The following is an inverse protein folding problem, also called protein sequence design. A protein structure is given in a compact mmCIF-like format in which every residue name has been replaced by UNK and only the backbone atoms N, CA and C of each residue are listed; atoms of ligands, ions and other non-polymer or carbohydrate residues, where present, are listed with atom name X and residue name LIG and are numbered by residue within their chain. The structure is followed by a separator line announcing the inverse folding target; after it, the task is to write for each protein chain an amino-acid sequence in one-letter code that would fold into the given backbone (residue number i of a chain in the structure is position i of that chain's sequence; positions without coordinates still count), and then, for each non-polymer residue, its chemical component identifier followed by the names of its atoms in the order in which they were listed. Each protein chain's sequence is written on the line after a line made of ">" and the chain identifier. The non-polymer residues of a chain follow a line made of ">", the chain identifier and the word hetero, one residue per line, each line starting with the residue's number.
data_IF_291376456923
#
_entry.id   IF_291376456923
#
_cell.length_a   1.000
_cell.length_b   1.000
_cell.length_c   1.000
_cell.angle_alpha   90.00
_cell.angle_beta   90.00
_cell.angle_gamma   90.00
#
_symmetry.space_group_name_H-M   'P 1'
#
loop_
_entity.id
_entity.type
_entity.pdbx_description
1 polymer ?
#
# COMPACT_ATOMS: atom_id res chain seq x y z
N UNK A 1 7.45 -15.85 -2.70
CA UNK A 1 6.85 -15.55 -1.34
C UNK A 1 5.64 -15.17 -1.06
N UNK A 2 4.76 -16.10 -0.62
CA UNK A 2 2.99 -15.38 0.26
C UNK A 2 3.56 -13.95 0.94
N UNK A 3 2.43 -13.44 1.13
CA UNK A 3 2.22 -12.64 2.21
C UNK A 3 1.90 -13.35 3.30
N UNK A 4 2.70 -13.41 4.69
CA UNK A 4 1.92 -13.38 5.97
C UNK A 4 1.69 -12.01 6.31
N UNK A 5 0.32 -11.27 6.15
CA UNK A 5 -0.15 -10.24 6.60
C UNK A 5 -0.74 -10.36 8.26
N UNK A 6 0.48 -9.92 8.74
CA UNK A 6 0.39 -10.10 10.65
C UNK A 6 -0.71 -8.71 10.86
N UNK A 7 -0.93 -8.87 12.05
CA UNK A 7 -1.82 -7.92 12.81
C UNK A 7 -0.69 -6.08 12.33
N UNK A 8 0.34 -6.70 12.53
CA UNK A 8 1.06 -5.37 12.85
C UNK A 8 1.39 -4.98 11.50
N UNK A 9 1.32 -6.02 10.68
CA UNK A 9 1.27 -5.10 9.02
C UNK A 9 0.18 -4.70 8.62
N UNK A 10 -1.65 -4.82 9.07
CA UNK A 10 -2.16 -3.75 8.34
C UNK A 10 -2.74 -2.85 9.69
N UNK A 11 -2.08 -2.93 10.83
CA UNK A 11 -2.06 -1.63 11.78
C UNK A 11 -0.75 -0.76 10.90
N UNK A 12 0.01 -1.15 10.37
CA UNK A 12 0.97 -0.71 9.81
C UNK A 12 0.56 0.25 8.65
N UNK A 13 -0.58 -0.75 7.61
CA UNK A 13 -0.84 -0.07 6.38
C UNK A 13 -2.14 0.94 6.47
N UNK A 14 -2.62 1.06 7.84
CA UNK A 14 -3.84 1.93 8.54
C UNK A 14 -2.88 3.02 8.71
N UNK A 15 -1.63 3.40 9.37
CA UNK A 15 -0.93 4.51 9.68
C UNK A 15 -1.12 5.35 8.34
N UNK A 16 0.01 4.37 7.34
CA UNK A 16 0.53 4.94 6.34
C UNK A 16 -0.69 5.54 5.02
N UNK A 17 -1.67 4.67 5.29
CA UNK A 17 -3.63 5.53 4.84
C UNK A 17 -3.59 6.43 5.26
N UNK A 18 -3.33 6.73 6.81
CA UNK A 18 -3.76 7.75 7.30
C UNK A 18 -2.97 9.25 7.26
N UNK A 19 -1.75 8.80 6.88
CA UNK A 19 -0.92 9.84 6.68
C UNK A 19 -0.90 10.14 5.13
N UNK A 20 -1.04 9.36 3.89
CA UNK A 20 -1.69 9.92 2.87
C UNK A 20 -2.94 10.67 2.63
N UNK A 21 -3.89 10.06 3.19
CA UNK A 21 -5.15 10.73 3.08
C UNK A 21 -5.32 11.86 3.86
N UNK A 22 -4.26 12.68 4.94
CA UNK A 22 -4.25 13.78 5.25
C UNK A 22 -3.43 14.86 4.57
N UNK A 23 -2.60 14.02 4.02
CA UNK A 23 -1.62 14.93 2.77
C UNK A 23 -2.66 15.22 1.86
N UNK A 24 -3.36 14.50 1.55
CA UNK A 24 -4.44 14.92 0.36
C UNK A 24 -5.58 15.65 1.19
N UNK A 25 -5.92 16.31 2.19
CA UNK A 25 -6.60 16.58 3.06
C UNK A 25 -8.05 16.17 3.02
N UNK A 26 -7.67 14.76 3.00
CA UNK A 26 -8.96 14.00 3.61
C UNK A 26 -9.24 13.61 5.29
N UNK A 27 -9.86 14.09 5.89
CA UNK A 27 -10.09 13.28 7.11
C UNK A 27 -10.03 12.50 7.64
N UNK A 28 -9.36 11.42 7.98
CA UNK A 28 -10.05 10.24 7.90
C UNK A 28 -9.98 9.05 9.44
N UNK A 29 -10.36 8.69 10.19
CA UNK A 29 -10.45 8.01 11.52
C UNK A 29 -9.57 6.94 11.58
N UNK A 30 -8.66 6.80 12.67
CA UNK A 30 -7.82 5.45 12.75
C UNK A 30 -8.38 4.14 12.68
N UNK A 31 -9.42 4.18 13.32
CA UNK A 31 -10.03 2.79 13.01
C UNK A 31 -11.05 2.63 11.46
N UNK A 32 -11.81 3.48 11.20
CA UNK A 32 -12.01 3.41 9.54
C UNK A 32 -10.42 3.25 8.55
N UNK A 33 -9.37 3.48 9.21
CA UNK A 33 -7.99 3.37 8.13
C UNK A 33 -7.68 1.69 8.64
N UNK A 34 -8.38 1.08 9.71
CA UNK A 34 -7.84 0.06 10.27
C UNK A 34 -8.79 -0.77 9.02
N UNK A 35 -10.08 -0.72 9.49
CA UNK A 35 -11.16 -1.09 8.45
C UNK A 35 -10.88 -1.09 7.00
N UNK A 36 -10.53 -0.57 6.29
CA UNK A 36 -9.77 0.25 4.98
C UNK A 36 -8.91 -1.18 4.43
N UNK A 37 -7.83 -0.79 5.32
CA UNK A 37 -6.63 -2.03 5.45
C UNK A 37 -6.66 -3.51 5.04
N UNK A 38 -8.09 -3.49 6.04
CA UNK A 38 -8.21 -5.13 5.66
C UNK A 38 -9.06 -5.25 4.57
N UNK A 39 -10.06 -4.29 4.36
CA UNK A 39 -10.94 -4.63 3.22
C UNK A 39 -9.84 -4.41 1.56
N UNK A 40 -8.77 -3.77 1.97
CA UNK A 40 -7.78 -3.63 0.73
C UNK A 40 -7.21 -4.70 0.24
N UNK A 41 -6.79 -5.31 1.45
CA UNK A 41 -6.32 -6.72 1.75
C UNK A 41 -7.03 -7.86 1.16
N UNK A 42 -8.26 -7.74 0.64
CA UNK A 42 -9.71 -8.95 0.03
C UNK A 42 -10.13 -9.39 1.76
N UNK A 43 -10.46 -9.15 2.74
CA UNK A 43 -11.28 -8.73 3.88
C UNK A 43 -12.32 -8.48 3.79
N UNK A 44 -13.46 -9.13 4.53
CA UNK A 44 -14.35 -8.15 4.66
C UNK A 44 -14.69 -7.21 5.41
N UNK A 45 -13.98 -7.04 6.46
CA UNK A 45 -13.65 -6.03 7.58
C UNK A 45 -12.68 -6.75 8.43
N UNK A 46 -12.51 -5.55 9.53
CA UNK A 46 -11.32 -5.92 10.75
C UNK A 46 -11.25 -7.40 11.23
N UNK A 47 -12.34 -7.53 11.74
CA UNK A 47 -13.05 -8.46 12.53
C UNK A 47 -13.22 -10.10 11.60
N UNK A 48 -13.58 -10.51 10.29
CA UNK A 48 -12.81 -11.00 9.35
C UNK A 48 -11.79 -11.23 9.13
N UNK A 49 -10.42 -10.06 9.52
CA UNK A 49 -9.27 -10.70 9.05
C UNK A 49 -8.67 -10.93 10.67
N UNK A 50 -9.20 -10.59 11.73
CA UNK A 50 -8.76 -11.36 13.58
C UNK A 50 -9.31 -12.62 13.22
N UNK A 51 -10.58 -13.04 12.45
CA UNK A 51 -10.69 -14.60 12.91
C UNK A 51 -10.24 -15.20 11.72
N UNK A 52 -9.55 -14.97 11.25
CA UNK A 52 -8.76 -15.64 9.44
C UNK A 52 -7.78 -16.68 10.51
N UNK A 53 -7.76 -18.30 9.21
CA UNK A 53 -6.86 -19.18 9.31
C UNK A 53 -5.12 -18.70 9.75
N UNK A 54 -5.14 -18.41 10.38
CA UNK A 54 -3.47 -17.68 10.64
C UNK A 54 -2.07 -19.32 10.08
N UNK A 55 -2.48 -20.30 9.66
CA UNK A 55 -1.76 -21.36 8.72
C UNK A 55 -2.12 -20.78 7.52
N UNK A 56 -3.45 -20.31 6.82
CA UNK A 56 -3.42 -20.07 5.28
C UNK A 56 -2.70 -19.00 4.73
N UNK A 57 -2.06 -19.34 3.81
CA UNK A 57 -1.15 -18.23 2.80
C UNK A 57 -2.24 -17.02 2.69
N UNK A 58 -2.34 -15.37 2.60
CA UNK A 58 -3.00 -14.78 2.64
C UNK A 58 -2.89 -14.12 1.27
N UNK A 59 -1.60 -13.61 0.26
CA UNK A 59 -1.73 -13.50 -1.08
C UNK A 59 -0.74 -13.71 -1.40
N UNK A 60 -0.21 -13.79 -2.63
CA UNK A 60 1.11 -13.86 -3.46
C UNK A 60 1.26 -12.41 -3.40
N UNK A 61 2.64 -12.17 -3.46
CA UNK A 61 2.91 -10.42 -4.31
C UNK A 61 3.03 -10.37 -5.47
N UNK A 62 2.94 -8.83 -5.63
CA UNK A 62 2.91 -8.87 -6.85
C UNK A 62 3.31 -9.02 -7.76
N UNK A 63 5.13 -8.93 -7.73
CA UNK A 63 5.89 -9.70 -8.60
C UNK A 63 5.94 -11.29 -8.45
N UNK A 64 4.86 -12.02 -8.06
CA UNK A 64 4.58 -13.13 -8.17
C UNK A 64 3.11 -13.39 -9.66
N UNK A 65 2.22 -12.07 -9.25
CA UNK A 65 1.50 -11.93 -10.05
C UNK A 65 1.46 -12.10 -11.67
N UNK A 66 0.48 -12.76 -12.54
CA UNK A 66 0.46 -12.44 -14.02
C UNK A 66 -0.05 -10.94 -13.72
N UNK A 67 -0.19 -10.42 -15.20
CA UNK A 67 -0.50 -9.02 -15.46
C UNK A 67 -1.91 -9.13 -15.28
N UNK A 68 -2.87 -10.32 -15.71
CA UNK A 68 -4.07 -10.14 -15.69
C UNK A 68 -4.57 -10.51 -13.93
N UNK A 69 -3.45 -11.08 -13.15
CA UNK A 69 -4.57 -10.95 -11.60
C UNK A 69 -3.79 -9.89 -10.97
N UNK A 70 -2.82 -9.07 -11.58
CA UNK A 70 -2.09 -7.58 -10.65
C UNK A 70 -3.59 -6.60 -11.58
N UNK A 71 -3.48 -6.59 -12.69
CA UNK A 71 -5.08 -5.55 -13.06
C UNK A 71 -6.18 -6.22 -12.46
N UNK A 72 -6.91 -7.08 -12.04
CA UNK A 72 -7.18 -7.90 -11.37
C UNK A 72 -7.74 -7.34 -9.46
N UNK A 73 -6.39 -7.47 -8.77
CA UNK A 73 -6.22 -6.99 -7.72
C UNK A 73 -6.64 -5.46 -7.77
N UNK A 74 -5.49 -4.49 -8.93
CA UNK A 74 -5.57 -3.05 -8.55
C UNK A 74 -6.94 -2.65 -8.85
N UNK A 75 -8.25 -2.96 -9.79
CA UNK A 75 -9.29 -2.87 -9.98
C UNK A 75 -10.01 -3.34 -8.81
N UNK A 76 -10.00 -4.05 -8.09
CA UNK A 76 -10.21 -4.54 -6.88
C UNK A 76 -9.96 -3.68 -5.87
N UNK A 77 -8.72 -3.14 -5.61
CA UNK A 77 -8.32 -2.24 -4.63
C UNK A 77 -9.05 -0.78 -5.03
N UNK A 78 -9.27 -0.40 -6.19
CA UNK A 78 -9.79 0.81 -6.63
C UNK A 78 -11.20 1.02 -6.29
N UNK A 79 -11.88 -0.57 -6.58
CA UNK A 79 -13.69 -0.09 -6.08
C UNK A 79 -13.87 -0.45 -4.72
N UNK A 80 -12.68 -0.60 -3.63
CA UNK A 80 -12.93 -0.66 -2.40
C UNK A 80 -12.66 0.61 -1.86
N UNK A 81 -11.75 1.59 -2.66
CA UNK A 81 -11.56 2.70 -1.90
C UNK A 81 -12.57 3.91 -2.38
N UNK A 82 -13.31 3.60 -3.95
CA UNK A 82 -14.52 3.97 -3.92
C UNK A 82 -15.92 3.55 -3.64
N UNK A 83 -16.03 2.47 -2.83
CA UNK A 83 -16.99 2.24 -1.65
C UNK A 83 -16.90 2.79 -0.56
N UNK A 84 -15.47 3.26 -0.26
CA UNK A 84 -14.93 4.14 1.03
C UNK A 84 -15.26 5.46 0.53
N UNK A 85 -15.78 6.17 -0.17
CA UNK A 85 -16.00 7.36 -0.53
C UNK A 85 -14.65 8.15 -0.39
N UNK A 86 -13.34 7.27 -1.16
CA UNK A 86 -12.43 7.94 -1.65
C UNK A 86 -12.16 7.93 -3.15
N UNK A 87 -12.90 7.67 -4.18
CA UNK A 87 -12.72 7.70 -5.36
C UNK A 87 -11.89 8.61 -5.98
N UNK A 88 -11.89 10.38 -5.29
CA UNK A 88 -11.67 10.92 -5.90
C UNK A 88 -10.31 11.68 -5.78
N UNK A 89 -9.50 10.56 -4.45
CA UNK A 89 -8.09 10.36 -4.41
C UNK A 89 -7.37 8.67 -4.47
N UNK A 90 -8.63 8.24 -4.98
CA UNK A 90 -8.18 6.53 -4.63
C UNK A 90 -6.62 6.08 -5.28
N UNK A 91 -6.68 6.71 -6.58
CA UNK A 91 -5.37 6.20 -7.40
C UNK A 91 -4.31 6.25 -6.52
N UNK A 92 -4.13 7.66 -6.33
CA UNK A 92 -2.98 8.62 -5.51
C UNK A 92 -2.98 8.15 -3.84
N UNK A 93 -3.81 7.17 -3.53
CA UNK A 93 -3.47 6.85 -2.27
C UNK A 93 -3.57 5.72 -2.18
N UNK A 94 -3.60 4.68 -3.26
CA UNK A 94 -3.09 3.12 -3.34
C UNK A 94 -1.66 3.27 -3.67
N UNK A 95 -1.40 3.97 -4.74
CA UNK A 95 0.11 4.11 -5.37
C UNK A 95 1.42 5.02 -3.84
N UNK A 96 0.36 5.52 -3.22
CA UNK A 96 1.82 6.04 -1.64
C UNK A 96 1.45 5.29 -0.86
N UNK A 97 0.18 4.37 -0.41
CA UNK A 97 0.00 3.71 0.45
C UNK A 97 0.68 2.56 0.08
N UNK A 98 0.61 1.80 -0.63
CA UNK A 98 0.97 0.36 -1.27
C UNK A 98 0.54 -0.70 -0.22
N UNK A 99 -0.85 -1.03 -0.83
CA UNK A 99 -1.15 -1.94 0.29
C UNK A 99 -0.78 -3.38 0.20
N UNK A 100 -0.56 -3.85 -0.96
CA UNK A 100 0.25 -4.98 -0.64
C UNK A 100 1.65 -5.20 -0.50
N UNK A 101 2.13 -4.41 -0.99
CA UNK A 101 4.04 -3.55 -1.01
C UNK A 101 4.74 -4.09 -2.05
N UNK A 102 4.13 -4.26 -3.10
CA UNK A 102 5.06 -4.48 -3.90
C UNK A 102 6.19 -3.46 -4.94
N UNK A 103 4.74 -2.11 -4.88
CA UNK A 103 5.68 -0.87 -5.19
C UNK A 103 6.64 0.20 -4.71
N UNK A 104 7.52 -0.92 -3.61
CA UNK A 104 8.39 -0.66 -2.58
C UNK A 104 9.94 -0.93 -2.91
N UNK A 105 10.04 -1.47 -3.92
CA UNK A 105 11.32 -1.18 -4.63
C UNK A 105 11.34 0.75 -5.46
N UNK A 106 11.35 1.52 -4.45
CA UNK A 106 12.17 2.71 -5.21
C UNK A 106 13.26 2.10 -5.06
N UNK A 107 13.64 2.54 -6.54
CA UNK A 107 14.96 2.50 -6.61
C UNK A 107 15.16 3.73 -6.43
N UNK A 108 16.77 2.82 -4.83
CA UNK A 108 17.03 4.30 -4.48
C UNK A 108 17.50 4.98 -5.76
N UNK A 109 17.17 6.08 -5.99
CA UNK A 109 18.02 7.08 -6.66
C UNK A 109 19.13 7.53 -6.03
N UNK A 110 20.58 6.73 -6.27
CA UNK A 110 21.52 7.40 -5.37
C UNK A 110 21.55 8.53 -5.88
N UNK A 111 21.67 9.51 -4.77
CA UNK A 111 22.14 10.82 -5.35
C UNK A 111 23.70 10.93 -6.35
N UNK A 112 24.12 10.71 -7.23
CA UNK A 112 24.82 10.42 -7.99
C UNK A 112 25.77 11.28 -7.82
N UNK A 113 26.84 11.38 -6.88
CA UNK A 113 27.31 11.88 -6.31
C UNK A 113 28.67 12.58 -7.12
N UNK A 114 28.57 13.63 -8.22
CA UNK A 114 29.74 13.83 -8.65
C UNK A 114 30.08 15.07 -7.51
N UNK A 115 31.04 14.94 -6.73
CA UNK A 115 31.38 15.32 -5.94
C UNK A 115 33.38 15.79 -6.49
N UNK A 116 33.70 16.57 -7.46
CA UNK A 116 35.46 16.89 -7.26
C UNK A 116 35.98 16.75 -8.63
N UNK A 117 36.57 17.27 -9.25
CA UNK A 117 37.55 17.36 -10.10
C UNK A 117 37.37 18.58 -10.64
N UNK A 118 38.30 19.95 -11.08
CA UNK A 118 39.34 20.63 -9.77
C UNK A 118 39.37 22.13 -10.67
N UNK A 119 39.28 22.48 -9.23
CA UNK A 119 39.86 23.83 -10.11
C UNK A 119 41.12 24.05 -10.09
N UNK A 120 41.76 24.53 -11.35
CA UNK A 120 43.04 25.39 -11.33
C UNK A 120 43.15 25.98 -12.93
N UNK A 121 43.90 26.70 -12.99
CA UNK A 121 43.71 28.36 -13.75
C UNK A 121 44.49 28.07 -14.95
N UNK A 122 44.01 28.75 -16.01
CA UNK A 122 45.48 29.26 -16.72
C UNK A 122 45.08 30.43 -17.92
#
# INVERSE_FOLDING_TARGET
>A
MIIMMSEKRVKGLAKRLRKVLRDLGVEFKHYACVELAARLCGFRDWRHFLSRDLEAPLSLLDEELSEEEFAARDAFQMAVSQAAGLGAVARELLDRANPTGSWAKHATQEPFGEALTGNDPV
#
